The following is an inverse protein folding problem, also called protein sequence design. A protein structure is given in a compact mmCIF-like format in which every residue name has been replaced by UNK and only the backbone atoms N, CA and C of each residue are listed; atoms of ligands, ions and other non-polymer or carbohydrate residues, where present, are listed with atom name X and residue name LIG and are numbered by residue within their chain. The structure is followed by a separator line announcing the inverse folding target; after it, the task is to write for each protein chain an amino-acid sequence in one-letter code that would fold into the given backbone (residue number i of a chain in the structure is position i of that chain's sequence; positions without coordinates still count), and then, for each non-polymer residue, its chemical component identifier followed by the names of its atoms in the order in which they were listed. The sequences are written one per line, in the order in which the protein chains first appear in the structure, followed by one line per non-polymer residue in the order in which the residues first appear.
data_IF_028991562456
#
_entry.id   IF_028991562456
#
_cell.length_a   1.000
_cell.length_b   1.000
_cell.length_c   1.000
_cell.angle_alpha   90.00
_cell.angle_beta   90.00
_cell.angle_gamma   90.00
#
_symmetry.space_group_name_H-M   'P 1'
#
loop_
_entity.id
_entity.type
_entity.pdbx_description
1 polymer ?
#
# COMPACT_ATOMS: atom_id res chain seq x y z
N UNK A 1 27.05 11.46 -1.91
CA UNK A 1 26.02 10.43 -0.63
C UNK A 1 25.45 9.41 -0.95
N UNK A 2 25.81 8.70 0.15
CA UNK A 2 25.67 6.81 0.28
C UNK A 2 24.42 6.73 -0.29
N UNK A 3 23.96 5.82 -1.14
CA UNK A 3 22.80 5.15 -1.39
C UNK A 3 22.48 4.35 0.06
N UNK A 4 21.17 4.67 0.59
CA UNK A 4 20.80 3.64 1.55
C UNK A 4 20.74 2.45 0.85
N UNK A 5 20.99 1.50 1.62
CA UNK A 5 21.00 0.30 1.08
C UNK A 5 19.42 -0.54 1.65
N UNK A 6 18.62 -0.01 0.90
CA UNK A 6 17.00 -1.57 1.12
C UNK A 6 17.61 -2.35 1.47
N UNK A 7 16.94 -2.53 2.16
CA UNK A 7 17.80 -3.89 3.28
C UNK A 7 17.48 -5.07 2.10
N UNK A 8 18.78 -5.89 2.71
CA UNK A 8 19.09 -7.06 1.83
C UNK A 8 17.45 -8.15 2.22
N UNK A 9 16.82 -7.85 1.68
CA UNK A 9 15.72 -9.82 1.25
C UNK A 9 16.39 -10.69 0.84
N UNK A 10 17.71 -11.05 1.28
CA UNK A 10 18.32 -12.33 0.28
C UNK A 10 18.25 -13.28 1.23
N UNK A 11 17.07 -13.66 2.47
CA UNK A 11 17.05 -14.39 2.82
C UNK A 11 15.63 -14.90 3.14
N UNK A 12 14.80 -14.38 2.42
CA UNK A 12 13.64 -14.85 2.03
C UNK A 12 12.91 -15.39 0.78
N UNK A 13 13.12 -16.53 1.18
CA UNK A 13 12.13 -17.37 -0.66
C UNK A 13 11.33 -17.29 -0.17
N UNK A 14 10.38 -16.94 -1.14
CA UNK A 14 8.77 -16.94 -1.31
C UNK A 14 8.14 -17.82 -2.30
N UNK A 15 7.35 -18.44 -1.87
CA UNK A 15 6.45 -19.77 -2.97
C UNK A 15 6.29 -19.16 -4.25
N UNK A 16 7.06 -19.68 -5.43
CA UNK A 16 6.51 -19.03 -6.93
C UNK A 16 5.08 -19.34 -7.13
N UNK A 17 4.89 -18.31 -8.05
CA UNK A 17 3.30 -18.13 -8.24
C UNK A 17 3.01 -19.34 -9.40
N UNK A 18 1.88 -19.60 -8.57
CA UNK A 18 0.69 -20.48 -8.94
C UNK A 18 -0.19 -19.35 -10.54
N UNK A 19 -0.27 -18.66 -10.47
CA UNK A 19 -1.33 -17.80 -11.67
C UNK A 19 -0.27 -16.27 -11.59
N UNK A 20 1.05 -16.44 -12.68
CA UNK A 20 2.05 -15.00 -13.21
C UNK A 20 1.14 -14.62 -14.11
N UNK A 21 -0.27 -14.67 -14.80
CA UNK A 21 -0.87 -14.85 -15.95
C UNK A 21 -0.45 -12.78 -16.48
N UNK A 22 -0.81 -12.35 -14.90
CA UNK A 22 -0.56 -10.39 -14.60
C UNK A 22 0.70 -10.31 -15.11
N UNK A 23 1.77 -10.70 -14.33
CA UNK A 23 2.83 -10.43 -14.95
C UNK A 23 3.87 -10.94 -16.53
N UNK A 24 2.76 -11.91 -17.18
CA UNK A 24 3.38 -12.19 -18.40
C UNK A 24 2.73 -11.12 -19.33
N UNK A 25 1.48 -10.63 -18.95
CA UNK A 25 0.75 -9.55 -19.39
C UNK A 25 1.75 -7.96 -19.67
N UNK A 26 1.91 -7.83 -18.31
CA UNK A 26 3.31 -6.57 -18.32
C UNK A 26 4.35 -6.61 -19.01
N UNK A 27 4.88 -8.17 -19.09
CA UNK A 27 6.17 -8.46 -20.16
C UNK A 27 5.71 -8.45 -21.65
N UNK A 28 4.75 -7.96 -22.06
CA UNK A 28 4.38 -8.37 -23.01
C UNK A 28 4.30 -9.70 -24.02
N UNK A 29 4.08 -11.01 -22.57
CA UNK A 29 4.25 -12.44 -23.34
C UNK A 29 3.04 -12.75 -23.52
N UNK A 30 3.12 -14.03 -24.25
CA UNK A 30 1.25 -14.21 -24.82
C UNK A 30 0.93 -14.89 -23.50
N UNK A 31 -0.23 -14.64 -23.16
CA UNK A 31 -1.55 -14.90 -22.25
C UNK A 31 -2.65 -15.56 -22.73
N UNK A 32 -3.32 -16.89 -22.04
CA UNK A 32 -4.24 -17.09 -22.59
C UNK A 32 -6.09 -16.59 -22.50
N UNK A 33 -5.78 -15.81 -21.29
CA UNK A 33 -6.78 -14.36 -20.99
C UNK A 33 -6.30 -13.01 -20.55
N UNK A 34 -7.09 -12.42 -20.46
CA UNK A 34 -6.76 -10.96 -20.49
C UNK A 34 -6.79 -10.46 -18.61
N UNK A 35 -5.70 -10.38 -17.85
CA UNK A 35 -5.66 -10.50 -16.37
C UNK A 35 -6.52 -9.10 -15.76
N UNK A 36 -7.34 -9.49 -15.05
CA UNK A 36 -8.01 -8.50 -14.20
C UNK A 36 -7.74 -8.34 -12.77
N UNK A 37 -7.45 -7.08 -12.78
CA UNK A 37 -7.36 -6.76 -10.87
C UNK A 37 -7.92 -5.30 -10.99
N UNK A 38 -8.27 -4.99 -9.19
CA UNK A 38 -9.07 -3.42 -9.64
C UNK A 38 -7.98 -2.51 -8.73
N UNK A 39 -7.78 -1.30 -8.99
CA UNK A 39 -7.38 -0.18 -8.43
C UNK A 39 -7.50 -0.19 -6.70
N UNK A 40 -9.01 -0.26 -6.38
CA UNK A 40 -9.78 -0.48 -4.98
C UNK A 40 -10.38 -1.71 -4.88
N UNK A 41 -9.89 -2.80 -5.26
CA UNK A 41 -10.46 -4.27 -5.03
C UNK A 41 -10.83 -4.46 -3.61
N UNK A 42 -9.96 -3.60 -2.60
CA UNK A 42 -10.35 -3.73 -0.97
C UNK A 42 -11.09 -2.66 -1.19
N UNK A 43 -12.28 -2.76 -0.08
CA UNK A 43 -12.87 -1.50 0.02
C UNK A 43 -14.54 -1.38 0.28
N UNK A 44 -15.27 -0.57 0.83
CA UNK A 44 -16.56 -0.16 1.25
C UNK A 44 -17.47 -0.84 0.60
N UNK A 45 -17.79 -1.28 -0.33
CA UNK A 45 -18.50 -2.39 -1.25
C UNK A 45 -18.54 -3.74 -0.42
N UNK A 46 -17.56 -3.94 0.38
CA UNK A 46 -17.38 -5.64 0.99
C UNK A 46 -17.82 -5.23 2.36
N UNK A 47 -18.39 -6.29 2.85
CA UNK A 47 -19.30 -6.53 4.23
C UNK A 47 -17.91 -6.80 5.23
N UNK A 48 -17.21 -7.23 4.76
CA UNK A 48 -16.42 -7.70 5.27
C UNK A 48 -14.93 -7.00 6.14
N UNK A 49 -14.90 -6.08 4.60
CA UNK A 49 -13.86 -4.67 4.67
C UNK A 49 -14.51 -3.83 5.89
N UNK A 50 -16.05 -3.45 5.55
CA UNK A 50 -16.58 -2.79 6.90
C UNK A 50 -16.38 -3.15 8.21
N UNK A 51 -16.40 -4.67 8.21
CA UNK A 51 -16.17 -5.21 9.63
C UNK A 51 -14.92 -4.73 10.02
N UNK A 52 -13.52 -5.08 9.33
CA UNK A 52 -12.61 -5.01 9.56
C UNK A 52 -12.07 -3.83 10.02
N UNK A 53 -12.85 -2.41 8.98
CA UNK A 53 -12.82 -1.44 9.37
C UNK A 53 -13.11 -0.49 10.70
N UNK A 54 -14.33 -1.28 11.08
CA UNK A 54 -14.97 -0.78 12.30
C UNK A 54 -13.97 -1.34 13.43
N UNK A 55 -13.64 -2.60 13.17
CA UNK A 55 -13.08 -2.85 14.15
C UNK A 55 -11.12 -2.09 14.61
N UNK A 56 -10.81 -1.57 13.19
CA UNK A 56 -9.94 -0.64 13.43
C UNK A 56 -10.05 0.60 13.88
N UNK A 57 -11.01 0.99 14.00
CA UNK A 57 -11.61 2.16 14.69
C UNK A 57 -11.05 3.47 13.66
N UNK A 58 -9.98 3.70 12.67
CA UNK A 58 -9.87 4.34 12.36
C UNK A 58 -9.25 4.22 10.82
N UNK A 59 -9.19 4.97 9.27
CA UNK A 59 -8.41 4.48 8.56
C UNK A 59 -6.53 4.60 8.55
N UNK A 60 -6.45 5.02 9.22
CA UNK A 60 -4.79 4.88 9.82
C UNK A 60 -4.83 3.78 10.78
N UNK A 61 -5.64 4.03 11.70
CA UNK A 61 -5.70 2.16 12.34
C UNK A 61 -5.44 1.30 11.55
N UNK A 62 -6.25 1.13 10.48
CA UNK A 62 -6.41 -0.10 9.64
C UNK A 62 -5.28 -0.19 8.38
N UNK A 63 -4.58 0.72 8.11
CA UNK A 63 -3.48 0.69 7.21
C UNK A 63 -2.37 0.32 8.23
N UNK A 64 -1.95 1.15 9.45
CA UNK A 64 -0.62 0.84 9.94
C UNK A 64 -1.03 -0.59 10.82
N UNK A 65 -2.08 -1.53 11.02
CA UNK A 65 -2.00 -2.70 11.32
C UNK A 65 -1.90 -3.62 10.36
N UNK A 66 -0.72 -4.27 10.53
CA UNK A 66 -0.32 -5.54 9.56
C UNK A 66 -1.28 -6.39 9.45
N UNK A 67 -2.18 -6.76 10.46
CA UNK A 67 -3.20 -7.82 10.34
C UNK A 67 -4.10 -7.93 9.25
N UNK A 68 -4.47 -6.39 9.78
CA UNK A 68 -5.56 -5.64 9.30
C UNK A 68 -5.47 -5.06 7.80
N UNK A 69 -4.33 -4.80 7.24
CA UNK A 69 -3.81 -4.51 5.98
C UNK A 69 -4.24 -5.86 5.50
N UNK A 70 -3.48 -6.95 6.28
CA UNK A 70 -3.17 -7.96 5.39
C UNK A 70 -4.62 -8.95 4.99
N UNK A 71 -5.25 -8.94 5.95
CA UNK A 71 -6.71 -9.66 5.72
C UNK A 71 -6.99 -8.74 4.53
N UNK A 72 -7.49 -7.00 4.92
CA UNK A 72 -8.54 -6.52 3.36
C UNK A 72 -7.89 -6.56 2.06
N UNK A 73 -6.65 -6.58 1.98
CA UNK A 73 -5.97 -7.27 0.64
C UNK A 73 -6.23 -8.35 0.34
N UNK A 74 -6.67 -9.44 1.19
CA UNK A 74 -7.01 -11.04 0.64
C UNK A 74 -8.58 -10.96 0.08
N UNK A 75 -9.55 -10.46 1.05
CA UNK A 75 -10.85 -10.37 0.85
C UNK A 75 -11.38 -10.43 -0.50
N UNK A 76 -11.37 -9.33 -1.35
CA UNK A 76 -11.42 -9.06 -2.68
C UNK A 76 -11.15 -10.77 -3.34
N UNK A 77 -10.08 -10.86 -2.79
CA UNK A 77 -9.14 -12.32 -3.95
C UNK A 77 -10.41 -13.64 -2.95
N UNK A 78 -11.03 -13.66 -2.22
CA UNK A 78 -11.93 -14.58 -1.52
C UNK A 78 -12.98 -14.65 -2.51
N UNK A 79 -13.44 -13.46 -3.02
CA UNK A 79 -15.15 -12.80 -3.59
C UNK A 79 -14.51 -12.68 -4.93
N UNK A 80 -13.30 -12.98 -5.74
CA UNK A 80 -13.50 -12.74 -7.14
C UNK A 80 -11.76 -13.14 -7.59
N UNK A 81 -12.29 -13.98 -8.85
CA UNK A 81 -11.18 -14.69 -9.33
C UNK A 81 -10.13 -13.57 -9.98
N UNK A 82 -9.72 -12.38 -8.91
CA UNK A 82 -8.28 -11.55 -9.45
C UNK A 82 -7.23 -12.14 -9.60
N UNK A 83 -6.43 -11.67 -10.56
CA UNK A 83 -4.97 -12.08 -11.11
C UNK A 83 -3.96 -11.38 -10.68
N UNK A 84 -3.98 -10.58 -9.95
CA UNK A 84 -3.50 -9.59 -8.39
C UNK A 84 -3.96 -9.47 -7.28
N UNK A 85 -3.62 -9.42 -6.40
CA UNK A 85 -3.63 -8.47 -5.42
C UNK A 85 -2.49 -7.16 -4.97
N UNK A 86 -3.17 -6.28 -4.69
CA UNK A 86 -2.69 -4.63 -4.06
C UNK A 86 -3.11 -4.08 -3.30
N UNK A 87 -1.72 -4.03 -2.66
CA UNK A 87 -1.24 -3.51 -1.30
C UNK A 87 -1.86 -2.49 -0.58
N UNK A 88 -2.44 -3.12 0.75
CA UNK A 88 -3.89 -1.97 1.01
C UNK A 88 -2.42 -1.21 1.84
N UNK A 89 -2.70 0.45 1.58
CA UNK A 89 -2.37 1.55 2.25
C UNK A 89 -2.23 2.36 1.88
N UNK A 90 -1.73 4.05 2.17
CA UNK A 90 -2.37 5.18 1.58
C UNK A 90 -1.10 5.61 0.81
N UNK A 91 -1.25 6.87 0.09
CA UNK A 91 -0.16 7.43 -1.01
C UNK A 91 0.48 8.57 0.62
N UNK A 92 -0.31 8.74 1.27
CA UNK A 92 -0.14 9.66 2.06
C UNK A 92 1.16 9.66 3.07
N UNK A 93 1.75 8.46 3.36
CA UNK A 93 2.42 7.55 4.41
C UNK A 93 3.87 8.52 4.34
N UNK A 94 4.14 8.58 3.38
CA UNK A 94 5.31 9.73 3.28
C UNK A 94 5.63 10.80 3.33
N UNK A 95 5.05 11.26 3.06
CA UNK A 95 4.24 13.04 3.85
C UNK A 95 4.61 12.77 5.19
N UNK A 96 3.45 11.84 5.66
CA UNK A 96 3.06 11.67 7.03
C UNK A 96 4.59 11.61 8.00
N UNK A 97 5.13 10.64 7.32
CA UNK A 97 6.62 10.35 7.62
C UNK A 97 7.58 11.26 7.72
N UNK A 98 7.73 11.93 6.77
CA UNK A 98 8.24 13.32 7.06
C UNK A 98 8.16 14.64 7.79
N UNK A 99 7.23 13.99 8.81
CA UNK A 99 6.58 14.79 9.65
C UNK A 99 5.39 16.24 9.51
N UNK A 100 4.39 15.82 8.56
CA UNK A 100 3.71 17.02 8.18
C UNK A 100 2.37 16.52 8.96
N UNK A 101 2.05 15.50 9.71
CA UNK A 101 1.31 14.83 10.56
C UNK A 101 -0.45 15.00 9.87
N UNK A 102 -0.50 13.95 9.36
CA UNK A 102 -1.36 13.24 8.36
C UNK A 102 -2.38 13.05 9.50
N UNK A 103 -4.05 13.67 8.86
CA UNK A 103 -5.27 13.09 10.16
C UNK A 103 -6.12 13.07 8.87
N UNK A 104 -7.35 12.39 9.30
CA UNK A 104 -8.50 12.16 8.51
C UNK A 104 -9.59 12.48 9.43
N UNK A 105 -9.95 13.61 8.85
CA UNK A 105 -11.54 13.94 9.51
C UNK A 105 -12.55 13.50 8.86
N UNK A 106 -13.68 13.18 9.25
CA UNK A 106 -14.81 12.07 8.98
C UNK A 106 -15.81 13.51 8.13
N UNK A 107 -16.01 13.08 6.60
CA UNK A 107 -16.40 13.17 5.61
C UNK A 107 -15.45 14.38 4.79
N UNK A 108 -14.41 14.81 5.79
CA UNK A 108 -13.49 16.36 5.11
C UNK A 108 -12.01 15.41 4.04
N UNK A 109 -12.04 14.12 4.61
CA UNK A 109 -10.31 14.03 3.74
C UNK A 109 -9.28 13.59 4.15
N UNK A 110 -7.75 13.87 3.97
CA UNK A 110 -7.10 13.62 4.43
C UNK A 110 -6.11 15.11 4.53
N UNK A 111 -6.06 15.57 5.38
CA UNK A 111 -5.06 17.05 6.09
C UNK A 111 -4.08 16.49 6.52
N UNK A 112 -2.97 17.60 6.07
CA UNK A 112 -1.70 17.72 7.25
C UNK A 112 -1.73 18.91 8.03
N UNK A 113 -1.52 18.97 8.88
CA UNK A 113 -1.45 19.75 10.24
C UNK A 113 -0.31 20.53 10.06
N UNK A 114 0.82 20.45 9.25
CA UNK A 114 2.28 21.50 8.49
C UNK A 114 1.75 21.32 7.13
N UNK A 115 1.02 22.52 6.60
CA UNK A 115 0.98 22.42 4.43
C UNK A 115 2.43 23.11 4.61
N UNK A 116 2.53 22.74 3.30
CA UNK A 116 4.31 23.24 2.65
C UNK A 116 3.33 24.34 2.07
N UNK A 117 3.64 25.85 1.63
CA UNK A 117 3.34 26.67 0.79
C UNK A 117 4.12 28.10 0.64
N UNK A 118 5.29 28.03 1.08
CA UNK A 118 6.93 28.61 0.70
C UNK A 118 7.98 27.81 0.29
N UNK A 119 9.01 28.38 -0.28
CA UNK A 119 10.16 27.90 0.04
C UNK A 119 11.20 27.75 0.97
N UNK A 120 10.65 28.34 2.63
CA UNK A 120 10.86 27.98 3.72
C UNK A 120 10.32 26.60 4.30
N UNK A 121 9.19 26.32 3.67
CA UNK A 121 8.45 24.93 4.32
C UNK A 121 9.19 24.08 3.47
N UNK A 122 9.89 24.33 2.37
CA UNK A 122 10.14 23.17 1.20
C UNK A 122 11.83 22.67 2.24
N UNK A 123 12.48 24.02 2.28
CA UNK A 123 13.18 23.78 2.84
C UNK A 123 13.54 23.16 4.52
N UNK A 124 12.41 22.83 5.31
CA UNK A 124 12.83 22.71 6.14
C UNK A 124 12.22 20.79 5.84
N UNK A 125 11.57 20.36 4.43
CA UNK A 125 11.69 19.20 4.53
C UNK A 125 12.50 18.40 4.58
N UNK A 126 12.52 17.23 5.43
CA UNK A 126 13.42 16.25 5.27
C UNK A 126 13.42 14.79 4.89
N UNK A 127 14.31 14.03 4.35
CA UNK A 127 13.96 12.45 4.17
C UNK A 127 13.44 11.67 4.80
N UNK A 128 12.36 10.78 5.06
CA UNK A 128 11.63 10.50 6.03
C UNK A 128 12.53 9.62 6.58
N UNK A 129 12.36 9.14 8.12
CA UNK A 129 13.12 8.07 9.27
C UNK A 129 11.99 6.59 8.39
N UNK A 130 12.89 5.80 7.37
CA UNK A 130 11.97 4.75 7.48
C UNK A 130 11.49 3.62 8.16
N UNK A 131 12.29 4.00 9.31
CA UNK A 131 10.97 3.28 10.78
C UNK A 131 10.11 3.77 11.08
N UNK A 132 9.76 4.99 10.50
CA UNK A 132 8.57 5.16 10.70
C UNK A 132 7.63 4.80 9.77
N UNK A 133 7.78 3.77 8.82
CA UNK A 133 6.91 3.42 7.29
C UNK A 133 7.44 1.99 7.83
N UNK A 134 8.17 1.36 8.62
CA UNK A 134 8.08 -0.14 8.66
C UNK A 134 6.91 -1.24 8.76
N UNK A 135 5.82 -0.43 8.79
CA UNK A 135 4.39 -1.05 8.80
C UNK A 135 3.96 -1.29 7.78
N UNK A 136 4.33 -0.50 6.49
CA UNK A 136 4.26 -0.64 5.15
C UNK A 136 5.38 -2.01 4.33
N UNK A 137 6.66 -1.97 4.90
CA UNK A 137 7.46 -3.30 4.76
C UNK A 137 6.64 -4.44 5.40
N UNK A 138 6.61 -4.49 6.39
CA UNK A 138 6.11 -5.91 7.45
C UNK A 138 4.57 -5.81 6.48
N UNK A 139 3.31 -4.99 6.23
CA UNK A 139 2.83 -5.72 5.34
C UNK A 139 2.87 -6.35 4.00
N UNK A 140 3.60 -5.86 3.57
CA UNK A 140 4.12 -6.30 2.23
C UNK A 140 4.61 -7.21 2.51
N UNK A 141 5.41 -8.19 3.45
CA UNK A 141 6.33 -9.32 3.90
C UNK A 141 4.52 -10.42 4.47
N UNK A 142 3.86 -9.32 5.04
CA UNK A 142 2.72 -10.44 5.50
C UNK A 142 1.47 -10.64 4.82
N UNK A 143 1.46 -9.96 3.75
CA UNK A 143 1.14 -10.36 2.17
C UNK A 143 0.80 -11.11 1.71
N UNK A 144 2.50 -11.32 1.36
CA UNK A 144 3.09 -12.08 0.22
C UNK A 144 3.22 -13.90 0.90
N UNK A 145 3.45 -13.35 2.38
CA UNK A 145 2.86 -14.79 3.09
C UNK A 145 1.58 -15.91 2.82
N UNK A 146 1.10 -14.72 2.91
CA UNK A 146 -0.53 -14.95 3.44
C UNK A 146 -0.72 -15.64 1.45
N UNK A 147 -0.06 -14.68 0.58
CA UNK A 147 -0.89 -15.17 -0.63
C UNK A 147 -0.42 -16.31 -1.25
N UNK A 148 0.80 -16.83 -1.00
CA UNK A 148 1.18 -18.06 -0.66
C UNK A 148 2.04 -18.60 -2.35
N UNK A 149 1.99 -17.45 -2.94
CA UNK A 149 2.25 -18.01 -4.41
C UNK A 149 0.43 -17.48 -5.24
N UNK A 150 -0.41 -17.48 -4.76
CA UNK A 150 -1.68 -17.56 -5.79
C UNK A 150 -1.48 -16.42 -6.72
N UNK A 151 -1.40 -15.49 -6.35
CA UNK A 151 -1.33 -14.44 -7.25
C UNK A 151 -0.04 -13.56 -7.13
N UNK A 152 0.64 -12.14 -7.83
CA UNK A 152 1.55 -11.55 -7.56
C UNK A 152 0.78 -10.13 -7.06
N UNK A 153 1.94 -9.39 -6.03
CA UNK A 153 1.18 -8.42 -5.49
C UNK A 153 1.75 -7.16 -6.08
N UNK A 154 0.91 -6.21 -6.26
CA UNK A 154 1.50 -4.72 -6.93
C UNK A 154 1.34 -3.88 -5.75
N UNK A 155 2.42 -3.58 -5.33
CA UNK A 155 2.79 -2.47 -4.62
C UNK A 155 2.22 -0.77 -5.38
N UNK A 156 1.99 -0.03 -4.52
CA UNK A 156 2.14 1.50 -5.24
C UNK A 156 2.36 2.53 -4.17
N UNK A 157 2.39 3.36 -4.78
CA UNK A 157 3.40 5.42 -4.12
C UNK A 157 2.37 5.83 -5.04
N UNK A 158 2.22 7.10 -4.27
CA UNK A 158 1.60 7.96 -4.82
C UNK A 158 3.06 8.90 -5.98
N UNK A 159 2.48 9.75 -6.84
CA UNK A 159 3.20 10.34 -7.97
C UNK A 159 3.57 11.36 -7.03
N UNK A 160 5.37 11.89 -7.04
CA UNK A 160 5.87 13.15 -6.76
C UNK A 160 4.65 14.46 -6.45
N UNK A 161 4.50 14.48 -8.14
CA UNK A 161 3.30 15.64 -8.11
C UNK A 161 1.99 15.75 -7.28
N UNK A 162 1.48 14.29 -7.37
CA UNK A 162 0.17 14.00 -6.30
C UNK A 162 0.37 14.60 -4.76
N UNK A 163 1.18 13.93 -4.63
CA UNK A 163 1.95 14.37 -3.10
C UNK A 163 2.23 15.73 -2.60
N UNK A 164 2.79 16.21 -3.67
CA UNK A 164 2.86 17.79 -3.50
C UNK A 164 1.45 18.65 -3.36
N UNK A 165 0.96 18.02 -4.20
CA UNK A 165 -0.70 19.00 -4.17
C UNK A 165 -1.14 18.39 -3.19
N UNK A 166 -1.37 17.77 -2.01
CA UNK A 166 -1.51 17.57 -1.16
C UNK A 166 -1.05 18.17 0.36
N UNK A 167 0.49 18.14 0.14
CA UNK A 167 1.44 19.01 0.87
C UNK A 167 0.95 20.30 1.30
#
# INVERSE_FOLDING_TARGET
MPRARVGDNRGMSFVPLSNDTFLRACRRQATDYTPLWLMRQAGRYLPEYKATRAQAGSFMGLAMNVDFATEVTLQPLERFPLDAAILFSDILTVPDAMGLGLSFAEGEGPRFAQSVRTESDVARLAVPDLDKLRYVFDAVTSIRKALNGRVPLIGFSGSPWTLACYM
#
